data_IF_545048359006
#
_entry.id   IF_545048359006
#
_cell.length_a   1.000
_cell.length_b   1.000
_cell.length_c   1.000
_cell.angle_alpha   90.00
_cell.angle_beta   90.00
_cell.angle_gamma   90.00
#
_symmetry.space_group_name_H-M   'P 1'
#
loop_
_entity.id
_entity.type
_entity.pdbx_description
1 polymer ?
#
# COMPACT_ATOMS: atom_id res chain seq x y z
N UNK A 1 13.54 14.35 -0.38
CA UNK A 1 13.55 12.81 0.43
C UNK A 1 13.48 11.58 -0.88
N UNK A 2 11.66 11.36 -0.83
CA UNK A 2 11.49 10.49 -1.91
C UNK A 2 12.30 10.49 -3.32
N UNK A 3 12.43 11.29 -3.75
CA UNK A 3 13.63 11.80 -5.10
C UNK A 3 14.75 11.11 -4.95
N UNK A 4 15.34 11.91 -4.14
CA UNK A 4 17.17 11.39 -3.75
C UNK A 4 16.96 9.52 -2.98
N UNK A 5 15.80 9.37 -2.24
CA UNK A 5 15.60 7.76 -1.96
C UNK A 5 15.58 6.34 -3.54
N UNK A 6 14.77 7.06 -4.73
CA UNK A 6 15.32 6.51 -5.94
C UNK A 6 16.23 6.36 -6.69
N UNK A 7 16.99 7.44 -6.54
CA UNK A 7 18.53 7.93 -7.05
C UNK A 7 19.08 6.88 -6.51
N UNK A 8 19.53 6.85 -4.86
CA UNK A 8 20.56 6.28 -4.09
C UNK A 8 20.65 5.73 -3.95
N UNK A 9 19.76 5.19 -3.70
CA UNK A 9 19.21 3.58 -2.37
C UNK A 9 18.02 2.44 -3.76
N UNK A 10 17.16 3.52 -3.87
CA UNK A 10 15.89 2.24 -4.44
C UNK A 10 16.17 1.30 -5.71
N UNK A 11 16.83 2.64 -7.01
CA UNK A 11 17.12 2.06 -7.73
C UNK A 11 18.50 1.45 -8.24
N UNK A 12 19.67 1.04 -7.75
CA UNK A 12 20.55 0.59 -6.83
C UNK A 12 20.40 -0.79 -6.25
N UNK A 13 19.62 -1.02 -5.62
CA UNK A 13 18.69 -2.27 -5.03
C UNK A 13 17.69 -2.77 -5.80
N UNK A 14 17.51 -2.53 -7.13
CA UNK A 14 16.36 -3.50 -7.94
C UNK A 14 14.89 -3.01 -7.27
N UNK A 15 14.47 -2.05 -6.65
CA UNK A 15 13.03 -1.72 -6.43
C UNK A 15 12.34 -1.26 -7.46
N UNK A 16 11.53 -1.60 -7.59
CA UNK A 16 10.12 -1.21 -8.70
C UNK A 16 9.80 -0.05 -8.74
N UNK A 17 9.33 -0.06 -7.67
CA UNK A 17 8.81 1.34 -7.26
C UNK A 17 8.03 1.78 -5.84
N UNK A 18 7.48 3.39 -5.55
CA UNK A 18 6.93 3.60 -4.34
C UNK A 18 5.44 4.01 -4.63
N UNK A 19 4.93 3.46 -3.05
CA UNK A 19 3.65 4.20 -2.82
C UNK A 19 3.79 5.44 -2.29
N UNK A 20 3.34 6.27 -2.72
CA UNK A 20 3.70 8.12 -1.85
C UNK A 20 2.32 7.88 -1.17
N UNK A 21 2.09 8.39 -0.31
CA UNK A 21 0.87 8.59 0.89
C UNK A 21 0.27 10.20 -0.20
N UNK A 22 -1.31 9.62 0.56
CA UNK A 22 -2.31 10.97 -0.59
C UNK A 22 -1.61 11.99 -0.75
N UNK A 23 -1.62 12.33 -1.75
CA UNK A 23 -1.10 13.62 -2.11
C UNK A 23 -2.35 15.05 -2.46
N UNK A 24 -3.62 14.77 -2.66
CA UNK A 24 -4.47 15.30 -2.73
C UNK A 24 -4.31 16.62 -1.19
N UNK A 25 -4.70 17.42 -1.57
CA UNK A 25 -5.39 18.35 -0.25
C UNK A 25 -6.23 17.88 0.59
N UNK A 26 -5.62 17.76 2.29
CA UNK A 26 -6.18 17.17 3.20
C UNK A 26 -6.63 18.08 4.26
N UNK A 27 -7.52 18.06 5.46
CA UNK A 27 -7.65 18.79 6.34
C UNK A 27 -5.94 18.71 6.98
N UNK A 28 -6.32 20.02 8.36
CA UNK A 28 -5.30 20.01 9.32
C UNK A 28 -6.08 19.61 10.59
N UNK A 29 -5.70 18.66 10.72
CA UNK A 29 -6.08 17.63 12.60
C UNK A 29 -5.28 18.42 13.31
N UNK A 30 -5.87 18.06 14.81
CA UNK A 30 -5.07 18.70 15.63
C UNK A 30 -3.98 17.66 15.69
N UNK A 31 -2.89 18.30 15.96
CA UNK A 31 -1.70 16.82 16.59
C UNK A 31 -1.13 16.12 15.35
N UNK A 32 -1.53 16.85 14.15
CA UNK A 32 -1.63 16.41 12.51
C UNK A 32 -0.97 14.78 12.53
N UNK A 33 -2.02 14.11 13.43
CA UNK A 33 -2.34 12.64 12.86
C UNK A 33 -2.01 12.13 11.81
N UNK A 34 -1.16 10.34 11.35
CA UNK A 34 -1.47 10.16 9.98
C UNK A 34 -2.66 10.23 9.34
N UNK A 35 -3.05 9.68 9.75
CA UNK A 35 -5.04 9.87 9.41
C UNK A 35 -5.16 11.06 8.76
N UNK A 36 -4.89 12.03 8.91
CA UNK A 36 -5.28 13.18 8.86
C UNK A 36 -5.21 13.29 6.98
N UNK A 37 -4.58 12.16 6.45
CA UNK A 37 -3.91 12.60 4.63
C UNK A 37 -5.22 11.79 4.61
N UNK A 38 -6.42 10.64 5.33
CA UNK A 38 -7.28 10.39 4.63
C UNK A 38 -8.91 11.15 4.66
N UNK A 39 -8.75 11.98 4.21
CA UNK A 39 -9.67 13.46 4.87
C UNK A 39 -9.10 14.32 3.79
N UNK A 40 -9.39 13.91 2.15
CA UNK A 40 -9.06 15.52 1.33
C UNK A 40 -10.61 16.40 1.54
N UNK A 41 -9.64 17.45 1.20
CA UNK A 41 -10.75 18.85 1.87
C UNK A 41 -10.75 19.37 0.09
N UNK A 42 -10.12 19.01 -0.92
CA UNK A 42 -9.51 19.60 -2.52
C UNK A 42 -8.34 18.58 -3.22
N UNK A 43 -8.50 18.32 -4.11
CA UNK A 43 -7.73 17.47 -5.33
C UNK A 43 -6.74 18.65 -5.61
N UNK A 44 -6.13 19.85 -4.69
CA UNK A 44 -4.75 20.54 -5.11
C UNK A 44 -4.00 19.84 -4.62
N UNK A 45 -2.49 20.01 -5.28
CA UNK A 45 -1.53 18.94 -4.92
C UNK A 45 -0.69 19.89 -3.77
N UNK A 46 -0.88 19.75 -2.91
CA UNK A 46 -0.02 20.75 -1.70
C UNK A 46 -0.58 20.03 -0.24
N UNK A 47 0.49 19.35 0.33
CA UNK A 47 0.33 18.60 1.83
C UNK A 47 1.71 18.85 2.41
N UNK A 48 1.76 18.18 3.62
CA UNK A 48 2.86 18.20 4.49
C UNK A 48 4.27 17.36 3.87
N UNK A 49 4.17 16.63 2.73
CA UNK A 49 4.95 16.32 1.73
C UNK A 49 5.47 16.97 0.35
N UNK A 50 5.21 18.37 0.41
CA UNK A 50 5.32 19.49 -0.18
C UNK A 50 4.19 19.45 -1.52
N UNK A 51 4.50 20.81 -2.15
CA UNK A 51 3.24 21.03 -3.28
C UNK A 51 3.77 20.14 -4.93
N UNK A 52 3.28 20.60 -5.80
CA UNK A 52 2.55 19.91 -7.54
C UNK A 52 4.40 20.07 -7.73
N UNK A 53 4.88 21.29 -7.80
CA UNK A 53 6.38 21.18 -8.64
C UNK A 53 7.38 20.27 -7.98
N UNK A 54 6.98 20.01 -6.21
CA UNK A 54 7.85 19.18 -5.24
C UNK A 54 7.83 17.81 -5.88
N UNK A 55 6.24 17.35 -6.31
CA UNK A 55 5.52 16.62 -6.65
C UNK A 55 6.07 15.82 -7.83
N UNK A 56 6.16 16.83 -8.69
CA UNK A 56 6.38 16.65 -10.14
C UNK A 56 8.00 15.80 -10.53
N UNK A 57 8.95 16.82 -9.72
CA UNK A 57 10.15 17.16 -9.79
C UNK A 57 11.09 15.42 -8.92
N UNK A 58 9.78 14.99 -7.65
CA UNK A 58 9.99 13.33 -7.61
C UNK A 58 9.63 12.58 -8.12
N UNK A 59 8.37 12.82 -8.77
CA UNK A 59 8.07 12.02 -10.05
C UNK A 59 8.97 11.50 -11.01
N UNK A 60 9.16 12.74 -11.58
CA UNK A 60 10.30 12.96 -12.95
C UNK A 60 11.56 12.07 -12.50
N UNK A 61 12.58 12.53 -11.50
CA UNK A 61 13.06 12.33 -10.83
C UNK A 61 13.32 10.14 -10.69
N UNK A 62 12.21 9.91 -10.01
CA UNK A 62 11.96 8.55 -9.89
C UNK A 62 11.82 7.87 -11.26
N UNK A 63 10.93 8.28 -12.00
CA UNK A 63 10.88 7.79 -13.48
C UNK A 63 12.31 7.52 -13.90
N UNK A 64 13.25 8.52 -14.49
CA UNK A 64 14.40 8.50 -15.07
C UNK A 64 15.72 7.67 -14.71
N UNK A 65 15.34 6.85 -13.15
CA UNK A 65 16.08 6.04 -12.52
C UNK A 65 15.39 4.10 -12.56
N UNK A 66 14.32 4.53 -13.46
CA UNK A 66 13.18 3.31 -13.64
C UNK A 66 12.77 2.63 -12.36
N UNK A 67 12.43 4.07 -11.23
CA UNK A 67 11.67 3.75 -9.96
C UNK A 67 10.13 4.43 -10.52
N UNK A 68 8.95 3.56 -10.04
CA UNK A 68 7.52 3.87 -10.85
C UNK A 68 6.96 4.49 -9.54
N UNK A 69 5.84 5.11 -9.48
CA UNK A 69 5.24 6.38 -8.58
C UNK A 69 3.86 5.70 -8.66
N UNK A 70 3.52 5.15 -7.33
CA UNK A 70 2.30 4.72 -7.45
C UNK A 70 1.37 5.94 -6.48
N UNK A 71 0.58 5.95 -6.60
CA UNK A 71 -0.25 7.48 -5.78
C UNK A 71 -1.28 6.44 -4.60
N UNK A 72 -1.80 6.99 -3.83
CA UNK A 72 -2.47 6.84 -2.77
C UNK A 72 -3.74 7.61 -2.86
N UNK A 73 -5.09 7.51 -3.53
CA UNK A 73 -5.88 8.15 -3.63
C UNK A 73 -7.02 7.66 -3.02
N UNK A 74 -8.14 8.48 -2.73
CA UNK A 74 -9.10 9.20 -1.99
C UNK A 74 -10.21 9.12 -3.12
N UNK A 75 -11.10 8.01 -3.81
CA UNK A 75 -11.97 8.43 -4.58
C UNK A 75 -13.73 8.17 -3.69
N UNK A 76 -13.44 7.29 -2.34
CA UNK A 76 -14.68 7.23 -1.59
C UNK A 76 -15.50 8.23 -0.92
N UNK A 77 -14.34 9.10 -0.38
CA UNK A 77 -15.02 10.43 0.69
C UNK A 77 -14.34 11.50 0.14
N UNK A 78 -15.03 12.52 0.88
CA UNK A 78 -14.44 13.63 1.28
C UNK A 78 -14.20 13.89 3.42
N UNK A 79 -13.71 14.83 4.05
CA UNK A 79 -13.50 14.82 5.42
C UNK A 79 -14.62 14.62 6.02
N UNK A 80 -14.26 14.16 7.01
CA UNK A 80 -15.29 13.95 8.15
C UNK A 80 -15.64 15.17 8.84
N UNK A 81 -16.96 15.08 9.73
CA UNK A 81 -17.47 16.50 10.82
C UNK A 81 -16.05 17.22 11.32
N UNK A 82 -16.21 18.68 10.73
CA UNK A 82 -15.06 19.20 12.14
C UNK A 82 -15.64 20.47 12.77
N UNK A 83 -15.33 20.79 13.67
CA UNK A 83 -15.68 21.99 14.42
C UNK A 83 -15.58 23.15 13.72
N UNK A 84 -16.87 24.02 13.23
CA UNK A 84 -16.41 24.81 12.39
C UNK A 84 -16.33 24.77 11.16
N UNK A 85 -15.17 25.60 10.37
CA UNK A 85 -14.71 25.58 8.68
C UNK A 85 -13.50 24.65 8.81
N UNK A 86 -13.45 23.76 8.40
CA UNK A 86 -12.58 23.05 7.79
C UNK A 86 -11.18 23.63 6.92
N UNK A 87 -10.06 23.30 7.62
CA UNK A 87 -8.78 24.05 6.71
C UNK A 87 -8.14 22.91 6.18
N UNK A 88 -7.72 23.48 4.48
CA UNK A 88 -6.90 22.25 3.81
C UNK A 88 -5.42 22.63 4.19
N UNK A 89 -4.36 21.65 3.83
CA UNK A 89 -2.81 21.73 3.74
C UNK A 89 -2.73 22.91 2.44
N UNK A 90 -3.25 23.07 1.45
CA UNK A 90 -3.20 24.24 0.05
C UNK A 90 -4.01 25.20 0.46
N UNK A 91 -4.03 25.45 1.67
CA UNK A 91 -5.42 26.56 2.01
C UNK A 91 -6.79 26.49 1.58
N UNK A 92 -7.49 25.65 1.37
CA UNK A 92 -9.01 25.62 1.08
C UNK A 92 -9.53 25.58 2.26
N UNK A 93 -10.92 25.97 2.24
CA UNK A 93 -11.84 25.80 3.34
C UNK A 93 -12.83 24.88 3.06
N UNK A 94 -13.52 24.47 3.63
CA UNK A 94 -15.05 23.82 3.78
C UNK A 94 -15.74 23.76 5.05
N UNK A 95 -16.91 23.39 4.80
CA UNK A 95 -17.73 22.76 5.86
C UNK A 95 -18.49 21.40 5.64
N UNK A 96 -17.23 20.47 6.11
CA UNK A 96 -17.93 18.98 6.04
C UNK A 96 -19.25 18.36 6.64
N UNK A 97 -19.43 19.02 7.73
CA UNK A 97 -20.72 18.92 8.40
C UNK A 97 -22.42 19.28 7.33
N UNK A 98 -21.81 20.33 6.22
CA UNK A 98 -23.14 20.73 5.80
C UNK A 98 -22.26 19.91 3.68
N UNK A 99 -21.91 19.04 4.25
CA UNK A 99 -21.63 18.58 2.03
C UNK A 99 -20.31 19.38 1.40
N UNK A 100 -19.93 20.54 2.01
CA UNK A 100 -19.46 21.83 1.44
C UNK A 100 -17.87 21.58 1.02
N UNK A 101 -17.24 21.63 0.32
CA UNK A 101 -15.87 21.43 -0.14
C UNK A 101 -15.74 22.06 -1.67
N UNK A 102 -16.49 23.74 -1.50
CA UNK A 102 -15.72 24.99 -2.63
C UNK A 102 -14.56 24.66 -3.36
N UNK A 103 -13.50 23.79 -3.21
CA UNK A 103 -12.46 23.60 -4.11
C UNK A 103 -12.45 22.73 -5.15
N UNK A 104 -13.25 21.92 -4.63
CA UNK A 104 -13.79 21.00 -6.11
C UNK A 104 -15.22 21.24 -6.74
N UNK A 105 -15.52 22.60 -6.04
CA UNK A 105 -16.93 22.74 -5.50
C UNK A 105 -18.09 21.46 -5.42
N UNK A 106 -17.86 20.89 -4.49
CA UNK A 106 -18.49 19.58 -3.99
C UNK A 106 -19.90 20.53 -3.33
N UNK A 107 -20.85 19.69 -3.50
CA UNK A 107 -22.34 20.09 -2.91
C UNK A 107 -22.54 18.87 -2.02
N UNK A 108 -23.89 19.05 -1.03
CA UNK A 108 -24.32 17.86 -0.68
C UNK A 108 -25.04 16.97 -1.64
N UNK A 109 -25.33 17.25 -2.98
CA UNK A 109 -25.70 16.61 -3.99
C UNK A 109 -24.79 15.73 -4.83
N UNK A 110 -23.62 15.98 -4.06
CA UNK A 110 -22.60 15.08 -4.87
C UNK A 110 -21.74 14.04 -4.10
N UNK A 111 -22.57 13.82 -2.77
CA UNK A 111 -22.63 12.85 -1.91
C UNK A 111 -24.24 12.02 -1.57
N UNK A 112 -23.85 10.47 -1.21
CA UNK A 112 -25.15 9.90 -0.97
C UNK A 112 -25.82 10.75 0.34
N UNK A 113 -26.90 10.22 0.46
CA UNK A 113 -27.34 10.33 2.04
C UNK A 113 -26.82 10.26 3.18
N UNK A 114 -26.77 11.20 4.19
CA UNK A 114 -26.08 10.68 5.23
C UNK A 114 -26.46 9.75 6.05
N UNK A 115 -25.78 7.99 6.48
CA UNK A 115 -26.06 7.34 6.88
C UNK A 115 -24.64 7.22 7.57
N UNK A 116 -24.64 6.04 8.48
CA UNK A 116 -23.31 5.11 9.02
C UNK A 116 -23.42 3.59 8.86
N UNK A 117 -22.12 3.05 8.84
CA UNK A 117 -21.86 1.72 8.81
C UNK A 117 -22.45 1.25 10.33
N UNK A 118 -22.94 0.39 10.02
CA UNK A 118 -23.86 -0.35 11.51
C UNK A 118 -23.39 -2.34 11.11
N UNK A 119 -23.80 -2.51 10.21
CA UNK A 119 -24.19 -3.70 9.72
C UNK A 119 -22.85 -3.95 8.30
N UNK A 120 -21.66 -4.82 8.46
CA UNK A 120 -20.63 -4.94 7.60
C UNK A 120 -20.88 -6.49 6.61
N UNK A 121 -22.14 -6.78 6.77
CA UNK A 121 -22.78 -7.87 6.19
C UNK A 121 -23.81 -6.82 5.18
N UNK A 122 -24.17 -5.85 5.03
CA UNK A 122 -25.14 -5.03 4.46
C UNK A 122 -24.65 -3.96 3.27
N UNK A 123 -24.69 -4.61 1.85
CA UNK A 123 -24.01 -4.43 0.94
C UNK A 123 -23.91 -2.32 0.96
N UNK A 124 -25.50 -2.11 1.31
CA UNK A 124 -25.83 -0.74 0.68
C UNK A 124 -25.59 0.26 2.04
N UNK A 125 -25.17 -0.26 3.38
CA UNK A 125 -24.41 0.00 4.16
C UNK A 125 -22.57 0.13 3.83
N UNK A 126 -22.17 -0.40 3.61
CA UNK A 126 -21.02 -0.50 3.40
C UNK A 126 -20.62 0.80 2.02
N UNK A 127 -21.42 0.58 1.09
CA UNK A 127 -21.05 0.76 -0.39
C UNK A 127 -21.86 2.58 -0.33
N UNK A 128 -22.47 2.58 0.35
CA UNK A 128 -23.76 3.93 0.06
C UNK A 128 -23.45 5.31 1.51
N UNK A 129 -23.15 5.10 3.15
CA UNK A 129 -23.03 5.47 4.28
C UNK A 129 -21.87 5.65 3.92
N UNK A 130 -21.80 6.71 5.44
CA UNK A 130 -20.20 7.63 5.98
C UNK A 130 -19.38 5.95 6.46
N UNK A 131 -18.34 5.59 5.72
CA UNK A 131 -17.24 5.26 6.95
C UNK A 131 -16.90 6.12 8.07
N UNK A 132 -17.08 5.80 8.83
CA UNK A 132 -16.90 6.48 10.72
C UNK A 132 -16.65 8.26 10.24
N UNK A 133 -18.06 7.92 9.42
CA UNK A 133 -18.73 9.80 9.40
C UNK A 133 -17.67 10.40 8.28
N UNK A 134 -17.25 10.03 7.58
CA UNK A 134 -16.23 10.81 6.39
C UNK A 134 -17.11 11.06 5.07
N UNK A 135 -17.68 11.70 4.38
CA UNK A 135 -18.53 12.38 3.68
C UNK A 135 -18.43 11.63 2.36
N UNK A 136 -19.27 10.35 2.20
CA UNK A 136 -19.06 9.71 1.15
C UNK A 136 -19.51 10.41 -0.28
N UNK A 137 -19.00 10.01 -0.91
CA UNK A 137 -19.24 10.83 -2.45
C UNK A 137 -19.99 9.58 -3.22
N UNK A 138 -21.49 10.57 -3.94
CA UNK A 138 -21.98 9.45 -5.00
C UNK A 138 -21.07 9.11 -6.40
N UNK A 139 -20.44 7.97 -6.58
CA UNK A 139 -19.72 7.90 -7.86
C UNK A 139 -20.44 7.60 -8.52
N UNK A 140 -22.17 7.16 -9.02
CA UNK A 140 -23.11 7.14 -9.96
C UNK A 140 -23.14 8.80 -10.37
N UNK A 141 -22.86 9.77 -10.00
CA UNK A 141 -22.93 10.88 -10.56
C UNK A 141 -21.93 11.02 -11.67
N UNK A 142 -22.26 11.61 -12.88
CA UNK A 142 -21.45 12.40 -14.03
C UNK A 142 -20.66 13.37 -13.20
N UNK A 143 -20.90 13.79 -12.51
CA UNK A 143 -20.08 15.01 -11.44
C UNK A 143 -18.74 14.81 -10.78
N UNK A 144 -19.16 14.18 -10.15
CA UNK A 144 -18.39 13.41 -9.63
C UNK A 144 -17.24 12.36 -10.15
N UNK A 145 -18.13 11.73 -11.50
CA UNK A 145 -17.10 10.81 -11.74
C UNK A 145 -15.82 11.57 -12.72
N UNK A 146 -16.76 12.67 -13.03
CA UNK A 146 -15.69 13.80 -13.97
C UNK A 146 -14.88 14.27 -13.18
N UNK A 147 -14.87 14.97 -12.28
CA UNK A 147 -13.90 15.19 -11.04
C UNK A 147 -12.73 14.53 -10.70
N UNK A 148 -13.64 13.20 -10.38
CA UNK A 148 -12.19 12.16 -9.73
C UNK A 148 -11.62 11.55 -11.23
N UNK A 149 -12.27 11.96 -12.24
CA UNK A 149 -10.89 11.17 -13.43
C UNK A 149 -10.33 12.07 -13.91
N UNK A 150 -10.38 13.70 -13.74
CA UNK A 150 -9.54 14.78 -14.19
C UNK A 150 -8.29 14.92 -13.12
N UNK A 151 -8.59 14.39 -11.87
CA UNK A 151 -7.38 14.58 -10.90
C UNK A 151 -6.13 12.99 -10.89
N UNK A 152 -7.08 11.70 -11.78
CA UNK A 152 -6.06 10.98 -12.02
C UNK A 152 -5.61 10.94 -13.35
N UNK A 153 -6.19 12.04 -14.46
CA UNK A 153 -5.61 12.18 -15.17
C UNK A 153 -4.72 13.07 -15.09
N UNK A 154 -4.45 14.53 -14.16
CA UNK A 154 -3.52 15.15 -13.85
C UNK A 154 -2.48 14.26 -13.31
N UNK A 155 -2.54 13.48 -11.99
CA UNK A 155 -1.60 12.80 -11.83
C UNK A 155 -0.53 11.61 -12.84
N UNK A 156 -1.59 11.30 -14.10
CA UNK A 156 -0.99 10.46 -14.71
C UNK A 156 -0.41 11.46 -15.78
N UNK A 157 -0.89 12.90 -15.82
CA UNK A 157 -0.18 13.75 -16.78
C UNK A 157 1.68 14.27 -15.95
N UNK A 158 1.47 13.92 -14.57
CA UNK A 158 2.74 14.43 -14.04
C UNK A 158 3.65 13.38 -14.31
N UNK A 159 3.18 11.94 -14.27
CA UNK A 159 4.28 10.77 -14.81
C UNK A 159 3.79 9.62 -13.54
N UNK A 160 2.96 9.87 -12.84
CA UNK A 160 2.37 8.39 -12.04
C UNK A 160 2.27 7.25 -13.10
N UNK A 161 2.36 5.99 -12.44
CA UNK A 161 2.48 4.77 -12.99
C UNK A 161 0.81 4.20 -12.59
N UNK A 162 0.49 4.66 -11.60
CA UNK A 162 -0.80 3.79 -10.87
C UNK A 162 -0.68 4.38 -9.53
N UNK A 163 -2.11 3.58 -9.14
CA UNK A 163 -2.73 4.11 -8.40
C UNK A 163 -2.85 2.66 -6.98
N UNK A 164 -2.66 2.89 -5.88
CA UNK A 164 -3.35 2.71 -4.68
C UNK A 164 -4.67 3.13 -4.14
N UNK A 165 -5.89 2.83 -4.61
CA UNK A 165 -7.02 2.75 -4.45
C UNK A 165 -7.85 2.67 -2.97
N UNK A 166 -7.80 3.42 -2.28
CA UNK A 166 -8.39 3.90 -0.82
C UNK A 166 -9.50 3.73 -0.68
N UNK A 167 -9.87 2.47 0.28
CA UNK A 167 -11.24 2.24 0.61
C UNK A 167 -12.25 1.33 -0.24
N UNK A 168 -11.41 0.99 -1.26
CA UNK A 168 -12.05 0.78 -2.42
C UNK A 168 -13.22 -0.36 -2.48
N UNK A 169 -13.34 -1.17 -1.46
CA UNK A 169 -14.60 -2.25 -1.09
C UNK A 169 -15.92 -1.54 -0.63
N UNK A 170 -15.68 0.23 -0.54
CA UNK A 170 -16.55 1.34 0.48
C UNK A 170 -17.57 1.78 -1.52
N UNK A 171 -16.68 1.39 -2.74
CA UNK A 171 -17.55 1.97 -3.72
C UNK A 171 -17.80 0.77 -4.72
N UNK A 172 -18.88 0.87 -5.50
CA UNK A 172 -19.17 0.17 -6.35
C UNK A 172 -18.19 -0.40 -7.43
N UNK A 173 -18.27 -1.74 -7.65
CA UNK A 173 -16.79 -2.26 -8.90
C UNK A 173 -17.64 -1.39 -10.28
N UNK A 174 -18.70 -1.28 -10.10
CA UNK A 174 -18.91 -0.78 -11.35
C UNK A 174 -19.06 0.61 -11.61
N UNK A 175 -18.41 1.29 -11.09
CA UNK A 175 -18.48 3.05 -10.68
C UNK A 175 -17.42 3.18 -10.92
N UNK A 176 -16.60 2.08 -9.82
CA UNK A 176 -14.51 2.04 -10.50
C UNK A 176 -14.33 1.46 -11.28
N UNK A 177 -15.01 0.54 -12.25
CA UNK A 177 -14.96 0.33 -13.51
C UNK A 177 -14.90 1.23 -14.85
N UNK A 178 -16.02 2.32 -14.49
CA UNK A 178 -16.49 3.34 -15.23
C UNK A 178 -15.01 4.42 -15.19
N UNK A 179 -15.00 4.96 -13.70
CA UNK A 179 -13.35 5.57 -14.04
C UNK A 179 -12.45 5.35 -14.16
N UNK A 180 -11.84 3.66 -14.21
CA UNK A 180 -10.85 3.15 -14.75
C UNK A 180 -10.60 3.31 -15.99
N UNK A 181 -11.50 3.09 -16.75
CA UNK A 181 -11.62 2.80 -18.18
C UNK A 181 -11.92 3.99 -18.76
N UNK A 182 -12.08 5.36 -18.03
CA UNK A 182 -11.94 6.52 -18.42
C UNK A 182 -10.71 7.28 -18.62
N UNK A 183 -9.61 6.66 -17.53
CA UNK A 183 -8.52 7.57 -17.22
C UNK A 183 -7.34 7.74 -18.79
N UNK A 184 -6.50 8.69 -18.41
CA UNK A 184 -5.77 8.72 -19.95
C UNK A 184 -5.15 7.17 -19.38
N UNK A 185 -4.50 7.35 -21.09
CA UNK A 185 -3.34 6.44 -20.91
C UNK A 185 -1.94 6.44 -20.58
N UNK A 186 -1.09 6.48 -19.63
CA UNK A 186 0.47 6.87 -19.06
C UNK A 186 0.85 7.39 -20.15
N UNK A 187 1.80 8.73 -19.17
CA UNK A 187 2.29 9.50 -19.79
C UNK A 187 3.66 9.18 -20.66
N UNK A 188 3.71 8.75 -21.77
CA UNK A 188 4.92 8.36 -22.67
C UNK A 188 6.51 9.40 -22.37
N UNK A 189 6.47 10.65 -21.72
CA UNK A 189 7.20 11.08 -21.34
C UNK A 189 7.81 10.47 -20.39
N UNK A 190 7.63 10.27 -19.34
CA UNK A 190 8.04 9.73 -18.12
C UNK A 190 8.74 8.04 -18.72
N UNK A 191 9.04 7.46 -19.41
CA UNK A 191 9.58 6.72 -20.14
C UNK A 191 8.47 5.23 -19.87
N UNK A 192 7.20 5.49 -20.00
CA UNK A 192 6.23 4.39 -20.07
C UNK A 192 6.07 3.86 -21.81
N UNK A 193 5.90 2.94 -21.99
CA UNK A 193 5.20 2.29 -23.16
C UNK A 193 4.00 2.91 -24.08
N UNK A 194 4.20 3.38 -25.49
CA UNK A 194 2.71 3.70 -25.89
C UNK A 194 1.43 2.93 -25.63
N UNK A 195 0.21 3.61 -25.02
CA UNK A 195 -0.81 2.65 -24.41
C UNK A 195 -0.89 1.47 -23.24
N UNK A 196 0.65 1.87 -22.67
CA UNK A 196 0.01 1.53 -21.26
C UNK A 196 -0.95 2.41 -20.50
N UNK A 197 -1.21 1.44 -19.70
CA UNK A 197 -2.60 1.70 -18.48
C UNK A 197 -2.27 1.95 -17.24
N UNK A 198 -2.03 3.30 -16.41
CA UNK A 198 -2.09 2.84 -14.85
C UNK A 198 -2.43 1.08 -14.40
N UNK A 199 -1.18 1.07 -13.33
CA UNK A 199 -1.41 -0.13 -12.90
C UNK A 199 -2.67 0.47 -11.34
N UNK A 200 -3.56 -0.39 -11.81
CA UNK A 200 -4.18 0.06 -10.46
C UNK A 200 -4.29 -2.12 -9.20
N UNK A 201 -4.22 -1.22 -7.76
CA UNK A 201 -4.63 -1.97 -6.97
C UNK A 201 -5.45 -1.57 -6.07
N UNK A 202 -6.34 -2.45 -5.42
CA UNK A 202 -7.43 -1.32 -4.89
C UNK A 202 -7.14 -2.43 -3.23
N UNK A 203 -7.81 -1.55 -2.41
CA UNK A 203 -8.12 -1.44 -0.71
C UNK A 203 -9.62 -2.35 -0.97
N UNK A 204 -8.86 -3.98 -0.53
CA UNK A 204 -10.64 -4.27 -0.62
C UNK A 204 -10.32 -5.33 0.89
N UNK A 205 -10.51 -5.05 2.30
CA UNK A 205 -10.23 -6.11 3.48
C UNK A 205 -11.71 -7.17 2.94
N UNK A 206 -10.62 -8.21 3.04
CA UNK A 206 -11.85 -9.21 2.74
C UNK A 206 -11.29 -10.47 3.61
N UNK A 207 -11.78 -10.89 4.51
CA UNK A 207 -11.15 -12.07 5.22
C UNK A 207 -11.98 -13.06 4.86
N UNK A 208 -12.47 -13.65 3.64
CA UNK A 208 -13.41 -14.39 3.09
C UNK A 208 -14.77 -14.39 3.74
N UNK A 209 -15.52 -14.02 4.11
CA UNK A 209 -16.90 -14.01 4.36
C UNK A 209 -17.57 -13.16 4.34
N UNK A 210 -17.48 -11.95 3.43
CA UNK A 210 -17.65 -10.54 3.55
C UNK A 210 -19.22 -10.44 2.39
N UNK A 211 -19.93 -9.71 2.48
CA UNK A 211 -21.28 -9.61 1.37
C UNK A 211 -20.57 -8.69 0.40
N UNK A 212 -19.43 -7.99 0.58
CA UNK A 212 -18.51 -7.36 -0.66
C UNK A 212 -17.22 -8.47 -0.88
N UNK A 213 -16.89 -8.98 -1.54
CA UNK A 213 -16.10 -9.56 -2.08
C UNK A 213 -14.97 -9.13 -2.72
N UNK A 214 -14.10 -9.55 -2.29
CA UNK A 214 -12.40 -9.12 -3.31
C UNK A 214 -12.89 -9.20 -4.58
N UNK A 215 -13.22 -10.71 -4.97
CA UNK A 215 -13.33 -11.43 -6.00
C UNK A 215 -13.77 -10.36 -6.98
N UNK A 216 -14.84 -9.40 -6.76
CA UNK A 216 -15.80 -8.51 -7.31
C UNK A 216 -14.62 -7.28 -8.18
N UNK A 217 -13.28 -6.80 -7.28
CA UNK A 217 -12.71 -5.81 -7.94
C UNK A 217 -11.40 -6.58 -8.59
N UNK A 218 -11.14 -7.95 -9.14
CA UNK A 218 -10.56 -8.56 -9.55
C UNK A 218 -9.98 -8.56 -11.28
N UNK A 219 -11.19 -8.08 -12.35
CA UNK A 219 -11.47 -7.46 -13.31
C UNK A 219 -10.64 -5.82 -13.54
N UNK A 220 -10.67 -5.37 -12.27
CA UNK A 220 -10.38 -3.89 -12.53
C UNK A 220 -9.01 -4.06 -12.21
N UNK A 221 -8.21 -4.67 -11.91
CA UNK A 221 -7.13 -4.51 -11.01
C UNK A 221 -6.33 -5.37 -10.12
N UNK A 222 -5.41 -5.47 -9.45
CA UNK A 222 -4.39 -5.91 -8.46
C UNK A 222 -5.61 -5.62 -7.20
N UNK A 223 -5.86 -6.44 -5.88
CA UNK A 223 -6.50 -6.36 -4.53
C UNK A 223 -5.93 -6.38 -3.76
N UNK A 224 -5.85 -5.77 -2.90
CA UNK A 224 -5.00 -6.24 -1.63
C UNK A 224 -5.38 -7.16 -0.89
N UNK A 225 -4.37 -8.28 -1.03
CA UNK A 225 -4.67 -9.76 -0.35
C UNK A 225 -4.84 -9.88 1.32
N UNK A 226 -5.55 -9.07 1.89
CA UNK A 226 -5.08 -9.24 3.30
C UNK A 226 -4.87 -10.40 4.43
N UNK A 227 -6.07 -11.39 3.29
CA UNK A 227 -5.53 -13.11 4.20
C UNK A 227 -3.81 -13.21 3.96
N UNK A 228 -3.10 -12.47 3.22
CA UNK A 228 -1.85 -13.10 3.26
C UNK A 228 -0.80 -12.52 4.36
N UNK A 229 -1.32 -11.56 4.93
CA UNK A 229 -0.96 -10.37 5.90
C UNK A 229 -0.91 -11.06 7.20
N UNK A 230 -2.33 -11.68 7.44
CA UNK A 230 -2.92 -12.53 8.30
C UNK A 230 -2.17 -13.98 8.54
N UNK A 231 -2.49 -14.20 8.06
CA UNK A 231 -2.23 -15.96 7.55
C UNK A 231 0.25 -15.87 8.07
N UNK A 232 0.54 -14.88 7.15
CA UNK A 232 2.19 -15.10 7.16
C UNK A 232 2.69 -14.46 9.23
N UNK A 233 1.80 -13.75 9.58
CA UNK A 233 1.98 -13.26 10.55
C UNK A 233 1.13 -14.07 11.73
N UNK A 234 0.55 -15.10 11.45
CA UNK A 234 0.41 -16.72 12.21
C UNK A 234 1.24 -17.04 12.06
N UNK A 235 2.10 -18.05 10.64
CA UNK A 235 3.04 -18.73 10.27
C UNK A 235 4.06 -18.53 11.68
N UNK A 236 5.16 -17.22 11.19
CA UNK A 236 5.99 -16.69 11.53
C UNK A 236 6.09 -15.88 13.34
N UNK A 237 4.73 -16.02 13.74
CA UNK A 237 4.85 -16.09 15.36
C UNK A 237 4.68 -17.49 15.59
N UNK A 238 4.48 -18.58 15.38
CA UNK A 238 4.39 -19.59 15.72
C UNK A 238 2.72 -20.41 16.13
N UNK A 239 1.76 -18.89 15.54
CA UNK A 239 0.71 -20.10 15.58
C UNK A 239 -0.15 -20.64 14.48
N UNK A 240 1.31 -21.26 13.75
CA UNK A 240 1.22 -22.26 12.72
C UNK A 240 1.87 -22.92 11.86
N UNK A 241 2.53 -24.01 11.55
CA UNK A 241 3.96 -24.55 11.34
C UNK A 241 4.20 -24.33 9.88
N UNK A 242 5.44 -23.78 9.92
CA UNK A 242 5.75 -23.28 8.72
C UNK A 242 6.26 -24.55 7.48
N UNK A 243 5.50 -25.68 8.10
CA UNK A 243 5.59 -26.46 6.78
C UNK A 243 4.69 -26.46 5.41
N UNK A 244 3.17 -25.84 6.36
CA UNK A 244 2.05 -25.71 5.76
C UNK A 244 2.27 -24.98 4.24
N UNK A 245 3.17 -24.06 4.73
CA UNK A 245 3.56 -22.97 3.54
C UNK A 245 4.17 -23.25 2.00
N UNK A 246 4.17 -24.63 2.19
CA UNK A 246 4.37 -25.42 0.87
C UNK A 246 3.25 -25.26 -0.49
N UNK A 247 2.25 -24.92 0.05
CA UNK A 247 1.19 -24.62 -0.82
C UNK A 247 0.53 -23.21 -0.88
N UNK A 248 1.24 -22.50 -0.28
CA UNK A 248 1.12 -20.98 0.15
C UNK A 248 0.98 -20.35 -1.63
N UNK A 249 -0.36 -19.37 -1.37
CA UNK A 249 -1.11 -18.80 -2.65
C UNK A 249 -2.64 -19.64 -2.57
N UNK A 250 -3.40 -20.08 -3.93
CA UNK A 250 -4.27 -20.11 -4.07
C UNK A 250 -4.79 -21.39 -3.47
N UNK A 251 -3.84 -22.10 -2.82
CA UNK A 251 -3.72 -23.59 -2.15
C UNK A 251 -4.83 -22.64 -0.21
N UNK A 252 -4.49 -21.75 -0.30
CA UNK A 252 -4.94 -21.06 1.25
C UNK A 252 -6.12 -20.64 0.65
N UNK A 253 -6.55 -20.40 -0.43
CA UNK A 253 -8.00 -19.57 -1.11
C UNK A 253 -7.52 -18.10 -1.33
N UNK A 254 -6.15 -17.66 -1.21
CA UNK A 254 -5.93 -16.29 -1.48
C UNK A 254 -6.41 -16.06 -3.16
N UNK A 255 -6.30 -15.11 -3.39
CA UNK A 255 -6.25 -14.60 -5.12
C UNK A 255 -5.49 -15.42 -5.87
N UNK A 256 -5.79 -15.28 -7.59
CA UNK A 256 -4.42 -15.42 -8.19
C UNK A 256 -3.09 -14.12 -8.11
N UNK A 257 -2.12 -14.91 -8.28
CA UNK A 257 -0.84 -14.39 -7.92
C UNK A 257 -0.79 -13.00 -9.07
N UNK A 258 -1.33 -13.33 -9.99
CA UNK A 258 -1.45 -11.84 -10.93
C UNK A 258 -2.31 -10.46 -10.14
N UNK A 259 -3.29 -11.32 -9.75
CA UNK A 259 -4.77 -10.35 -9.01
C UNK A 259 -4.11 -9.92 -7.46
N UNK A 260 -3.16 -10.41 -7.04
CA UNK A 260 -2.89 -10.23 -5.71
C UNK A 260 -1.78 -9.15 -5.22
N UNK A 261 -2.24 -7.71 -4.60
CA UNK A 261 -1.20 -7.33 -4.19
C UNK A 261 -1.19 -7.61 -2.33
N UNK A 262 0.43 -7.92 -2.49
CA UNK A 262 0.73 -8.98 -0.83
C UNK A 262 1.33 -8.20 -0.26
N UNK A 263 1.57 -7.87 1.18
CA UNK A 263 2.75 -7.01 2.59
C UNK A 263 2.09 -8.09 3.55
N UNK A 264 3.35 -7.80 4.35
CA UNK A 264 3.53 -8.61 5.40
C UNK A 264 2.76 -7.23 6.71
N UNK A 265 2.61 -6.23 6.47
CA UNK A 265 1.88 -5.48 6.86
C UNK A 265 1.45 -4.00 6.01
N UNK A 266 0.79 -3.41 6.45
CA UNK A 266 0.26 -2.05 5.83
C UNK A 266 0.46 -1.02 6.89
N UNK A 267 0.03 0.65 6.56
CA UNK A 267 0.04 1.76 7.55
C UNK A 267 -1.32 1.22 8.34
N UNK A 268 -1.87 0.52 8.12
CA UNK A 268 -3.38 0.19 9.08
C UNK A 268 -2.65 -0.64 9.96
N UNK A 269 -2.65 -1.96 8.90
CA UNK A 269 -3.29 -2.96 10.51
C UNK A 269 -1.77 -3.19 11.37
N UNK A 270 -0.66 -2.71 10.72
CA UNK A 270 0.52 -2.38 11.82
C UNK A 270 0.31 -1.59 12.90
N UNK A 271 -0.74 -1.11 13.11
CA UNK A 271 -1.57 -0.06 14.67
C UNK A 271 -2.36 -0.95 15.16
N UNK A 272 -3.40 -1.76 14.45
CA UNK A 272 -4.55 -1.99 15.24
C UNK A 272 -4.00 -3.27 16.41
N UNK A 273 -2.96 -3.31 17.04
CA UNK A 273 -2.53 -4.07 18.12
C UNK A 273 -2.85 -5.22 18.39
N UNK A 274 -3.27 -6.01 17.18
CA UNK A 274 -3.45 -7.48 16.81
C UNK A 274 -2.03 -8.27 16.42
N UNK A 275 -2.38 -9.11 16.00
CA UNK A 275 -1.48 -10.30 15.69
C UNK A 275 -0.43 -9.99 14.12
N UNK A 276 -0.85 -8.95 13.69
CA UNK A 276 -0.01 -8.43 12.74
C UNK A 276 1.47 -8.63 13.12
N UNK A 277 2.29 -8.89 11.93
CA UNK A 277 3.71 -8.72 11.87
C UNK A 277 4.13 -7.15 11.35
N UNK A 278 4.58 -6.52 12.44
CA UNK A 278 5.48 -5.24 12.00
C UNK A 278 7.24 -5.18 12.70
N UNK A 279 7.78 -4.21 12.55
CA UNK A 279 9.09 -3.67 13.11
C UNK A 279 9.23 -3.76 14.49
N UNK A 280 8.20 -4.16 15.16
CA UNK A 280 8.41 -4.11 16.60
C UNK A 280 8.49 -5.30 16.93
N UNK A 281 8.51 -6.57 16.16
CA UNK A 281 8.80 -8.07 16.34
C UNK A 281 9.90 -8.71 15.05
N UNK A 282 11.50 -7.79 15.22
CA UNK A 282 12.38 -7.56 14.12
C UNK A 282 12.59 -9.31 13.83
N UNK A 283 12.54 -10.15 14.30
CA UNK A 283 13.35 -11.41 14.06
C UNK A 283 12.09 -12.22 13.08
N UNK A 284 11.09 -12.26 13.88
CA UNK A 284 10.09 -12.76 12.93
C UNK A 284 9.75 -12.01 11.36
N UNK A 285 9.48 -10.75 11.98
CA UNK A 285 8.83 -9.65 10.64
C UNK A 285 9.84 -10.33 9.48
N UNK A 286 11.05 -10.20 9.34
CA UNK A 286 12.37 -10.37 8.46
C UNK A 286 12.56 -11.64 8.17
N UNK A 287 12.35 -12.49 9.07
CA UNK A 287 11.23 -14.01 8.42
C UNK A 287 10.64 -13.94 7.31
N UNK A 288 9.55 -13.41 7.69
CA UNK A 288 8.50 -13.37 6.84
C UNK A 288 8.31 -13.07 6.00
N UNK A 289 9.16 -11.47 5.83
CA UNK A 289 9.06 -10.49 4.36
C UNK A 289 10.18 -11.37 3.74
N UNK A 290 11.04 -11.99 3.95
CA UNK A 290 11.80 -12.75 3.51
C UNK A 290 11.16 -14.26 2.48
N UNK A 291 10.93 -14.98 3.20
CA UNK A 291 9.66 -15.68 2.65
C UNK A 291 8.95 -14.99 1.56
N UNK A 292 8.33 -14.32 2.14
CA UNK A 292 7.05 -13.46 1.09
C UNK A 292 8.11 -12.89 -0.58
N UNK A 293 9.44 -12.44 -0.26
CA UNK A 293 9.82 -11.85 -1.40
C UNK A 293 11.05 -13.35 -2.07
N UNK A 294 11.05 -14.39 -1.65
CA UNK A 294 11.17 -15.34 -1.77
C UNK A 294 10.71 -16.80 -2.70
N UNK A 295 9.32 -16.52 -1.94
CA UNK A 295 8.00 -17.19 -2.64
C UNK A 295 7.64 -16.59 -4.20
N UNK A 296 6.87 -17.90 -4.79
CA UNK A 296 6.26 -16.53 -6.62
C UNK A 296 5.12 -16.43 -6.16
N UNK A 297 4.85 -15.60 -5.43
CA UNK A 297 3.54 -15.52 -5.40
C UNK A 297 3.03 -14.31 -5.01
N UNK A 298 2.35 -13.72 -5.60
CA UNK A 298 1.78 -12.18 -5.93
C UNK A 298 2.67 -10.82 -5.87
N UNK A 299 2.38 -9.80 -5.90
CA UNK A 299 2.81 -8.62 -6.22
C UNK A 299 3.16 -7.85 -4.96
N UNK A 300 4.81 -7.80 -4.75
CA UNK A 300 5.15 -7.65 -3.22
C UNK A 300 5.32 -6.24 -3.28
N UNK A 301 4.82 -6.20 -1.95
CA UNK A 301 4.80 -4.64 -1.27
C UNK A 301 5.47 -5.05 0.03
N UNK A 302 6.21 -3.61 0.31
CA UNK A 302 7.64 -3.88 1.56
C UNK A 302 6.77 -2.28 2.67
N UNK A 303 6.37 -2.59 3.18
CA UNK A 303 6.14 -1.20 4.27
C UNK A 303 7.48 -0.69 4.29
N UNK A 304 7.23 0.66 5.03
CA UNK A 304 8.24 1.54 5.25
C UNK A 304 7.91 2.60 6.41
N UNK A 305 8.21 2.36 7.55
CA UNK A 305 7.32 2.82 8.68
C UNK A 305 7.85 4.41 9.07
N UNK A 306 7.30 5.01 10.01
CA UNK A 306 8.22 6.05 11.21
C UNK A 306 8.11 4.76 12.38
N UNK A 307 8.26 5.38 13.22
CA UNK A 307 8.47 5.03 14.44
C UNK A 307 6.96 5.45 15.58
N UNK A 308 6.16 4.65 15.95
CA UNK A 308 5.28 5.00 16.62
C UNK A 308 5.11 4.59 17.72
N UNK A 309 4.59 4.79 19.27
CA UNK A 309 3.92 4.52 20.24
C UNK A 309 2.25 4.26 20.68
N UNK A 310 1.97 5.26 19.91
CA UNK A 310 -0.07 5.68 20.11
C UNK A 310 0.19 5.55 18.33
N UNK A 311 -1.04 4.73 18.03
CA UNK A 311 -2.24 4.31 16.93
C UNK A 311 -2.44 5.77 16.23
N UNK A 312 -2.60 7.06 16.45
CA UNK A 312 -2.89 8.48 16.16
C UNK A 312 -1.61 8.94 16.17
N UNK A 313 -0.18 8.42 16.67
CA UNK A 313 0.96 8.88 16.26
C UNK A 313 1.42 9.58 14.87
N UNK A 314 1.31 11.27 15.07
CA UNK A 314 2.14 11.63 14.06
C UNK A 314 3.43 11.33 13.40
N UNK A 315 3.74 11.17 11.96
CA UNK A 315 5.17 11.40 11.95
C UNK A 315 5.54 12.45 12.53
N UNK A 316 7.29 11.97 12.50
CA UNK A 316 8.53 12.67 13.11
C UNK A 316 8.29 14.28 12.64
N UNK A 317 7.96 15.34 13.30
CA UNK A 317 7.69 16.55 13.02
C UNK A 317 8.62 17.74 14.05
N UNK A 318 9.13 18.65 13.21
CA UNK A 318 9.17 19.98 14.29
C UNK A 318 8.60 20.67 15.05
N UNK A 319 8.93 21.75 15.71
CA UNK A 319 7.52 22.48 16.92
C UNK A 319 6.75 23.45 16.11
N UNK A 320 7.09 23.57 14.44
CA UNK A 320 5.87 23.94 13.65
C UNK A 320 5.20 23.36 12.95
N UNK A 321 5.05 21.97 13.34
CA UNK A 321 4.55 20.80 12.68
C UNK A 321 4.74 20.15 11.37
N UNK A 322 6.63 20.84 10.86
CA UNK A 322 6.56 20.22 9.15
C UNK A 322 7.51 19.11 9.84
N UNK A 323 7.41 17.80 8.93
CA UNK A 323 7.97 16.83 8.78
C UNK A 323 9.02 16.68 8.53
N UNK A 324 10.11 16.18 9.28
CA UNK A 324 11.41 16.02 9.91
C UNK A 324 11.67 15.04 8.66
N UNK A 325 12.55 15.39 7.69
CA UNK A 325 13.17 14.33 6.61
C UNK A 325 13.98 13.25 7.41
N UNK A 326 14.15 12.17 7.05
CA UNK A 326 14.60 10.86 7.10
C UNK A 326 16.31 11.49 7.19
N UNK A 327 16.66 10.79 7.89
CA UNK A 327 18.90 10.96 7.76
C UNK A 327 19.29 9.51 7.68
N UNK A 328 20.20 9.57 7.15
CA UNK A 328 20.72 8.32 7.42
C UNK A 328 22.41 8.25 8.29
N UNK A 329 22.42 6.99 9.01
CA UNK A 329 23.87 7.03 9.67
C UNK A 329 25.04 6.10 8.87
N UNK A 330 26.22 5.63 9.78
CA UNK A 330 27.26 5.40 9.11
C UNK A 330 27.00 4.41 8.43
N UNK A 331 26.17 3.27 9.10
CA UNK A 331 25.87 1.90 8.90
C UNK A 331 24.94 1.68 7.43
N UNK A 332 23.89 3.32 6.99
CA UNK A 332 23.09 3.74 6.76
C UNK A 332 21.61 2.99 6.87
N UNK A 333 21.58 3.06 8.38
CA UNK A 333 19.83 3.03 9.02
C UNK A 333 19.30 4.21 9.31
N UNK A 334 18.06 4.48 9.10
CA UNK A 334 17.59 5.56 9.53
C UNK A 334 17.53 6.47 11.06
N UNK A 335 17.67 7.39 10.71
CA UNK A 335 17.72 8.37 12.08
C UNK A 335 16.31 9.29 11.70
N UNK A 336 16.18 10.22 13.05
CA UNK A 336 14.83 11.20 12.73
C UNK A 336 13.98 10.52 13.18
N UNK A 337 13.46 9.19 13.91
CA UNK A 337 12.61 8.39 13.84
C UNK A 337 11.91 7.53 13.06
N UNK A 338 12.64 7.83 11.64
CA UNK A 338 12.21 6.32 10.51
C UNK A 338 12.77 5.17 10.71
N UNK A 339 11.93 4.15 10.61
CA UNK A 339 12.06 2.38 10.37
C UNK A 339 13.13 2.49 9.50
N UNK A 340 12.63 2.84 8.10
CA UNK A 340 12.87 2.40 7.02
C UNK A 340 13.64 0.83 6.67
N UNK A 341 12.54 -0.26 7.08
CA UNK A 341 12.23 -1.57 6.70
C UNK A 341 12.95 -1.88 5.18
N UNK A 342 12.85 -1.07 4.34
CA UNK A 342 13.53 -0.90 3.00
C UNK A 342 14.69 -1.00 2.88
N UNK A 343 15.19 -0.87 3.79
CA UNK A 343 16.78 -0.33 3.74
C UNK A 343 17.54 -1.03 5.13
N UNK A 344 16.49 -2.35 5.83
CA UNK A 344 17.32 -3.23 6.00
C UNK A 344 17.84 -4.63 5.42
N UNK A 345 19.37 -4.81 5.55
CA UNK A 345 20.58 -5.20 4.78
C UNK A 345 18.90 -6.77 4.27
N UNK A 346 18.77 -7.17 5.56
CA UNK A 346 18.06 -8.58 5.08
C UNK A 346 16.43 -8.56 4.22
N UNK A 347 15.97 -7.20 4.38
CA UNK A 347 15.04 -6.59 3.15
C UNK A 347 15.41 -6.50 1.37
N UNK A 348 16.97 -5.49 1.84
CA UNK A 348 17.15 -5.35 0.21
C UNK A 348 17.71 -6.52 -0.53
N UNK A 349 18.53 -7.27 0.24
CA UNK A 349 19.15 -8.44 0.10
C UNK A 349 17.98 -9.32 -1.01
N UNK A 350 16.51 -9.56 -0.13
CA UNK A 350 15.44 -10.44 -0.57
C UNK A 350 15.10 -9.93 -1.49
N UNK A 351 15.07 -8.30 -2.16
CA UNK A 351 14.74 -7.95 -2.95
C UNK A 351 15.52 -8.44 -4.36
N UNK A 352 17.24 -8.33 -4.13
CA UNK A 352 17.75 -7.99 -5.16
C UNK A 352 17.81 -10.27 -4.98
N UNK A 353 17.42 -10.91 -4.19
CA UNK A 353 17.37 -12.28 -4.37
C UNK A 353 15.74 -12.60 -5.55
N UNK A 354 14.93 -11.58 -5.12
CA UNK A 354 13.24 -12.07 -5.55
C UNK A 354 14.13 -11.38 -7.38
N UNK A 355 14.58 -10.37 -7.75
CA UNK A 355 15.06 -10.13 -8.57
C UNK A 355 15.50 -11.29 -9.24
N UNK A 356 17.29 -11.91 -8.72
CA UNK A 356 18.00 -12.77 -9.52
C UNK A 356 16.97 -14.31 -10.04
N UNK A 357 15.94 -14.49 -8.86
CA UNK A 357 15.19 -16.03 -9.29
C UNK A 357 14.06 -15.36 -10.17
N UNK A 358 13.65 -14.54 -11.08
CA UNK A 358 12.53 -13.73 -11.70
C UNK A 358 12.48 -14.83 -13.17
N UNK A 359 11.54 -15.13 -13.19
CA UNK A 359 10.98 -16.17 -14.29
C UNK A 359 11.14 -18.02 -13.61
N UNK A 360 11.15 -17.95 -11.85
CA UNK A 360 11.65 -19.40 -11.66
C UNK A 360 10.42 -19.82 -11.01
N UNK A 361 10.15 -21.01 -11.02
CA UNK A 361 9.63 -22.39 -10.27
C UNK A 361 9.89 -22.47 -8.82
N UNK A 362 8.72 -22.57 -8.02
CA UNK A 362 9.39 -23.18 -6.99
C UNK A 362 9.48 -24.41 -6.99
N UNK A 363 10.67 -25.09 -6.20
CA UNK A 363 11.06 -26.92 -6.63
C UNK A 363 11.65 -27.20 -5.41
N UNK A 364 11.62 -28.28 -5.23
CA UNK A 364 12.92 -29.10 -4.10
C UNK A 364 12.29 -28.58 -2.64
N UNK A 365 11.24 -28.07 -2.27
CA UNK A 365 10.59 -28.00 -1.02
C UNK A 365 11.09 -29.26 -0.13
N UNK A 366 11.58 -28.46 0.83
CA UNK A 366 11.91 -29.75 2.11
C UNK A 366 11.30 -29.25 3.57
N UNK A 367 10.68 -30.29 4.04
CA UNK A 367 10.47 -29.47 5.52
C UNK A 367 10.69 -30.78 6.97
N UNK A 368 10.68 -30.36 7.94
CA UNK A 368 11.06 -31.13 9.07
C UNK A 368 9.60 -31.72 9.69
N UNK A 369 8.72 -31.62 8.83
CA UNK A 369 7.40 -32.01 9.77
C UNK A 369 7.19 -31.17 10.50
N UNK A 370 7.57 -29.82 10.47
CA UNK A 370 7.34 -28.64 11.51
C UNK A 370 7.66 -27.49 11.08
N UNK A 371 8.98 -26.82 11.72
CA UNK A 371 9.05 -24.98 11.62
C UNK A 371 10.31 -24.86 11.24
N UNK A 372 10.78 -26.06 10.30
CA UNK A 372 12.08 -25.86 9.51
C UNK A 372 11.77 -26.04 7.88
N UNK A 373 11.95 -25.40 6.90
CA UNK A 373 11.54 -25.42 5.61
C UNK A 373 12.68 -24.88 5.09
N UNK A 374 12.94 -25.26 3.82
CA UNK A 374 13.84 -25.11 2.77
C UNK A 374 13.39 -24.87 1.29
N UNK A 375 13.56 -24.07 0.06
CA UNK A 375 13.02 -24.42 -0.97
C UNK A 375 13.81 -24.05 -1.59
N UNK A 376 14.13 -24.48 -3.20
CA UNK A 376 14.53 -23.47 -4.30
C UNK A 376 13.73 -22.88 -5.17
N UNK A 377 14.41 -21.87 -6.28
CA UNK A 377 13.69 -20.93 -6.79
C UNK A 377 14.54 -21.37 -8.57
N UNK A 378 14.24 -22.56 -8.76
CA UNK A 378 14.55 -22.94 -10.02
C UNK A 378 16.32 -22.93 -9.49
N UNK A 379 17.43 -23.22 -10.39
CA UNK A 379 18.90 -23.08 -10.37
C UNK A 379 19.50 -22.13 -10.18
N UNK A 380 18.25 -20.81 -9.36
CA UNK A 380 19.31 -19.78 -9.60
C UNK A 380 19.18 -19.24 -7.54
N UNK A 381 17.78 -19.82 -6.60
CA UNK A 381 17.85 -19.59 -5.17
C UNK A 381 17.89 -20.77 -4.63
N UNK A 382 18.74 -20.23 -3.28
CA UNK A 382 17.58 -21.47 -2.39
C UNK A 382 18.17 -20.49 -1.27
N UNK A 383 16.99 -20.87 0.07
CA UNK A 383 16.50 -20.47 1.13
C UNK A 383 15.90 -21.27 1.86
N UNK A 384 16.13 -21.08 3.41
CA UNK A 384 16.07 -22.03 4.47
C UNK A 384 15.65 -20.88 5.81
N UNK A 385 14.50 -21.33 5.94
CA UNK A 385 14.21 -20.88 7.26
C UNK A 385 13.88 -22.30 8.67
N UNK A 386 14.06 -21.26 10.15
CA UNK A 386 14.00 -21.99 11.02
C UNK A 386 13.22 -21.11 11.99
N UNK A 387 12.07 -21.64 12.52
CA UNK A 387 11.42 -21.10 13.49
C UNK A 387 11.06 -22.00 14.72
N UNK A 388 12.02 -23.26 14.54
CA UNK A 388 12.02 -23.77 16.03
C UNK A 388 12.73 -23.24 16.98
N UNK A 389 12.74 -24.17 18.39
CA UNK A 389 13.64 -23.66 19.12
C UNK A 389 15.52 -24.44 19.09
N UNK A 390 15.51 -25.32 18.21
CA UNK A 390 16.31 -25.87 17.94
C UNK A 390 17.01 -25.90 16.98
N UNK A 391 18.30 -26.15 16.11
CA UNK A 391 18.96 -25.93 15.20
C UNK A 391 18.66 -26.54 13.51
N UNK A 392 18.50 -25.98 12.54
CA UNK A 392 18.80 -26.58 11.79
C UNK A 392 19.76 -27.10 11.21
N UNK A 393 20.48 -28.08 10.97
CA UNK A 393 21.42 -29.13 10.91
C UNK A 393 21.10 -29.79 9.71
N UNK A 394 21.20 -29.64 8.42
CA UNK A 394 20.46 -30.97 7.51
C UNK A 394 22.13 -30.61 6.21
N UNK A 395 21.83 -31.49 5.73
CA UNK A 395 22.44 -31.36 4.15
C UNK A 395 21.29 -31.65 3.24
N UNK A 396 21.18 -30.60 2.19
CA UNK A 396 20.25 -30.30 1.53
C UNK A 396 20.46 -29.99 0.33
N UNK A 397 19.83 -30.38 -1.03
CA UNK A 397 19.63 -30.12 -2.27
C UNK A 397 19.55 -28.77 -2.34
N UNK A 398 20.40 -27.54 -2.70
CA UNK A 398 20.24 -26.62 -3.00
C UNK A 398 19.72 -25.99 -4.30
N UNK A 399 19.86 -26.56 -5.55
CA UNK A 399 19.42 -27.29 -6.77
C UNK A 399 21.09 -25.93 -7.69
N UNK A 400 21.45 -25.21 -6.85
CA UNK A 400 22.38 -24.17 -7.52
C UNK A 400 23.38 -25.40 -7.96
N UNK A 401 24.05 -24.67 -8.92
CA UNK A 401 25.72 -24.48 -9.53
C UNK A 401 27.01 -24.69 -8.38
N UNK A 402 27.62 -25.89 -8.17
CA UNK A 402 28.83 -26.26 -7.10
C UNK A 402 29.59 -24.27 -7.17
N UNK A 403 29.44 -23.97 -6.15
CA UNK A 403 30.79 -22.68 -6.24
C UNK A 403 30.53 -22.36 -4.62
#
# INVERSE_FOLDING_TARGET
DIAQECEDFLAPHGYAGVQVSPVAENIISEGRPWWERYQPISYKLSTRSGNELEFASMVRRCNDVGVRIYVDVLLNHMSGDFVGTARGTGGSVAEPSTKSFPAVPYTAQDFHPSCEIYDWNDRFQVQQCELVGLKDLDQSSDYVRTQLIEVLDHLITLGVAGFRVDAAKHMAADDLDYIFSNMRDLNTDHGFPKSARPFIYQEVIDHGHETVSRDEYTSLGAVTEFRFSEEIGKAFRGNNALKWLQSWGTGWGFLPSEQALTFVDNHDNQRDGGQELNYKSPKQYKMATAFHLAFPYGISQVMSSFGFDDRDQAPPQDAQERIISPEFDADGGCTNGWICEHRWRQIYNMVGFKNAVRGTDLSNWWDNGDNQIAFCRGNKGFVAFNNNLYDLSQTLQTCLPAG
#
